data_IF_370037152020
#
_entry.id   IF_370037152020
#
_cell.length_a   1.000
_cell.length_b   1.000
_cell.length_c   1.000
_cell.angle_alpha   90.00
_cell.angle_beta   90.00
_cell.angle_gamma   90.00
#
_symmetry.space_group_name_H-M   'P 1'
#
loop_
_entity.id
_entity.type
_entity.pdbx_description
1 polymer ?
#
# COMPACT_ATOMS: atom_id res chain seq x y z
N UNK A 1 46.76 39.00 -14.37
CA UNK A 1 47.33 39.58 -12.78
C UNK A 1 46.16 39.14 -11.69
N UNK A 2 44.98 39.24 -11.83
CA UNK A 2 44.28 39.25 -10.13
C UNK A 2 43.71 37.74 -10.68
N UNK A 3 43.37 37.69 -11.55
CA UNK A 3 43.00 36.15 -12.36
C UNK A 3 44.01 35.13 -11.81
N UNK A 4 45.40 35.18 -11.96
CA UNK A 4 46.51 34.38 -12.18
C UNK A 4 46.91 34.28 -10.46
N UNK A 5 46.93 35.07 -9.29
CA UNK A 5 46.89 35.20 -8.14
C UNK A 5 45.62 34.54 -7.14
N UNK A 6 44.49 34.65 -7.84
CA UNK A 6 43.46 34.02 -7.57
C UNK A 6 43.76 32.33 -7.57
N UNK A 7 44.08 32.28 -9.17
CA UNK A 7 44.48 30.76 -9.43
C UNK A 7 45.72 29.77 -9.18
N UNK A 8 46.57 30.67 -8.57
CA UNK A 8 48.01 30.27 -7.62
C UNK A 8 47.39 29.84 -6.08
N UNK A 9 46.75 30.34 -5.42
CA UNK A 9 46.42 30.49 -4.23
C UNK A 9 45.09 29.51 -4.42
N UNK A 10 44.40 29.12 -5.14
CA UNK A 10 43.52 27.72 -5.04
C UNK A 10 44.88 26.45 -5.40
N UNK A 11 45.60 26.32 -6.10
CA UNK A 11 46.51 25.39 -6.50
C UNK A 11 47.50 24.92 -5.12
N UNK A 12 47.54 25.69 -4.02
CA UNK A 12 48.26 25.65 -2.93
C UNK A 12 47.52 24.94 -1.61
N UNK A 13 46.05 24.47 -1.63
CA UNK A 13 45.02 23.80 -1.13
C UNK A 13 45.74 22.14 -1.29
N UNK A 14 46.71 21.45 -0.50
CA UNK A 14 46.90 20.04 -0.55
C UNK A 14 45.06 19.47 -0.30
N UNK A 15 45.13 18.32 -1.08
CA UNK A 15 43.99 17.58 -1.43
C UNK A 15 43.66 17.16 0.53
N UNK A 16 44.05 17.10 1.07
CA UNK A 16 43.90 16.67 3.10
C UNK A 16 43.03 17.72 3.42
N UNK A 17 43.28 19.29 2.79
CA UNK A 17 43.03 20.50 3.54
C UNK A 17 41.78 20.62 2.44
N UNK A 18 41.66 20.61 1.87
CA UNK A 18 40.23 21.04 0.68
C UNK A 18 39.19 20.13 1.09
N UNK A 19 39.67 18.79 1.25
CA UNK A 19 38.48 17.45 2.22
C UNK A 19 38.20 18.27 3.32
N UNK A 20 39.21 18.79 4.46
CA UNK A 20 38.98 18.77 5.45
C UNK A 20 37.88 20.05 5.73
N UNK A 21 38.29 21.32 4.35
CA UNK A 21 37.55 22.58 4.09
C UNK A 21 36.00 21.77 4.09
N UNK A 22 35.94 21.09 2.71
CA UNK A 22 34.03 20.50 1.99
C UNK A 22 33.73 19.91 3.70
N UNK A 23 34.38 18.83 4.40
CA UNK A 23 34.06 18.38 5.58
C UNK A 23 32.95 19.29 6.67
N UNK A 24 34.01 20.16 6.88
CA UNK A 24 33.86 20.93 7.97
C UNK A 24 32.51 21.97 7.39
N UNK A 25 32.44 22.95 6.00
CA UNK A 25 31.44 22.75 5.45
C UNK A 25 30.20 22.92 5.62
N UNK A 26 29.97 21.23 5.29
CA UNK A 26 29.56 20.29 4.93
C UNK A 26 28.62 20.64 6.72
N UNK A 27 29.40 20.17 7.18
CA UNK A 27 29.06 19.79 9.20
C UNK A 27 28.07 21.24 9.49
N UNK A 28 28.79 22.47 8.86
CA UNK A 28 28.06 23.82 9.37
C UNK A 28 26.75 23.97 8.85
N UNK A 29 26.67 24.13 7.96
CA UNK A 29 25.86 24.24 6.58
C UNK A 29 24.46 23.28 7.27
N UNK A 30 24.92 21.60 7.70
CA UNK A 30 23.57 20.84 8.66
C UNK A 30 23.73 21.04 9.97
N UNK A 31 24.52 21.56 10.58
CA UNK A 31 23.98 21.93 11.78
C UNK A 31 23.16 23.49 11.88
N UNK A 32 23.51 24.46 10.93
CA UNK A 32 22.58 25.80 10.40
C UNK A 32 21.15 24.77 10.18
N UNK A 33 20.85 24.16 9.49
CA UNK A 33 19.55 23.41 8.98
C UNK A 33 18.97 22.81 10.23
N UNK A 34 20.11 22.14 10.96
CA UNK A 34 19.32 21.75 12.27
C UNK A 34 18.79 22.60 13.32
N UNK A 35 19.80 23.95 13.52
CA UNK A 35 19.38 25.02 14.25
C UNK A 35 17.86 25.71 13.62
N UNK A 36 17.86 26.09 12.25
CA UNK A 36 16.68 26.37 11.90
C UNK A 36 15.54 25.79 11.88
N UNK A 37 15.55 24.69 11.25
CA UNK A 37 14.28 23.40 11.86
C UNK A 37 13.70 23.41 12.84
N UNK A 38 14.48 23.53 14.03
CA UNK A 38 13.94 23.55 15.48
C UNK A 38 13.35 25.32 15.99
N UNK A 39 14.02 26.18 15.58
CA UNK A 39 13.49 27.79 16.07
C UNK A 39 12.99 28.28 14.57
N UNK A 40 13.57 28.17 13.69
CA UNK A 40 12.51 29.34 12.61
C UNK A 40 11.97 28.74 11.46
N UNK A 41 12.00 27.19 11.76
CA UNK A 41 10.68 26.57 10.49
C UNK A 41 9.27 27.06 11.07
N UNK A 42 8.72 27.20 10.05
CA UNK A 42 6.98 27.37 9.84
C UNK A 42 6.53 26.33 10.85
N UNK A 43 7.13 25.40 11.55
CA UNK A 43 6.33 24.25 12.03
C UNK A 43 6.98 24.05 13.51
N UNK A 44 8.15 24.95 14.03
CA UNK A 44 8.76 24.75 15.28
C UNK A 44 7.98 24.96 16.67
N UNK A 45 6.53 25.74 16.44
CA UNK A 45 5.71 25.57 17.59
C UNK A 45 4.83 23.94 17.75
N UNK A 46 5.01 23.84 16.51
CA UNK A 46 3.86 21.95 16.28
C UNK A 46 4.73 20.83 17.27
N UNK A 47 4.40 20.40 18.34
CA UNK A 47 4.79 19.76 18.90
C UNK A 47 4.92 18.27 18.72
N UNK A 48 6.11 17.97 19.07
CA UNK A 48 6.60 16.46 18.18
C UNK A 48 8.04 15.77 18.68
N UNK A 49 8.58 14.82 18.79
CA UNK A 49 9.63 13.71 19.30
C UNK A 49 10.23 14.75 18.89
N UNK A 50 11.58 15.30 19.95
CA UNK A 50 12.80 16.57 19.49
C UNK A 50 13.57 16.07 18.50
N UNK A 51 14.08 14.54 17.94
CA UNK A 51 15.03 14.03 17.04
C UNK A 51 14.08 14.17 15.72
N UNK A 52 12.94 14.12 15.84
CA UNK A 52 11.51 14.34 14.83
C UNK A 52 11.45 16.21 14.29
N UNK A 53 11.72 16.61 15.12
CA UNK A 53 11.93 18.19 14.84
C UNK A 53 13.27 18.82 14.01
N UNK A 54 14.16 17.87 14.42
CA UNK A 54 15.88 17.90 14.42
C UNK A 54 15.97 17.59 12.58
N UNK A 55 15.48 16.06 12.50
CA UNK A 55 15.71 15.56 11.03
C UNK A 55 14.89 14.15 10.40
N UNK A 56 14.73 14.13 9.45
CA UNK A 56 14.33 12.90 8.85
C UNK A 56 14.63 11.76 9.40
N UNK A 57 15.98 11.82 9.33
CA UNK A 57 16.51 10.75 10.04
C UNK A 57 15.62 9.92 11.19
N UNK A 58 14.81 10.81 12.04
CA UNK A 58 14.44 9.63 12.97
C UNK A 58 13.26 9.47 12.75
N UNK A 59 12.20 9.59 11.78
CA UNK A 59 11.15 8.64 11.15
C UNK A 59 11.98 7.80 9.82
N UNK A 60 13.29 8.20 9.30
CA UNK A 60 13.65 6.94 8.80
C UNK A 60 13.94 5.83 9.86
N UNK A 61 14.43 5.87 10.99
CA UNK A 61 14.65 5.04 12.22
C UNK A 61 13.41 4.12 12.00
N UNK A 62 12.10 4.95 12.68
CA UNK A 62 11.22 4.34 12.89
C UNK A 62 10.34 3.58 12.14
N UNK A 63 10.50 3.93 10.12
CA UNK A 63 10.17 3.29 9.39
C UNK A 63 11.36 1.77 9.15
N UNK A 64 11.90 1.80 9.84
CA UNK A 64 13.40 0.93 9.60
C UNK A 64 12.99 -0.24 10.54
N UNK A 65 12.45 0.37 11.68
CA UNK A 65 11.92 -0.43 12.98
C UNK A 65 10.68 -1.21 12.35
N UNK A 66 9.85 -1.44 11.74
CA UNK A 66 9.02 -1.84 11.35
C UNK A 66 7.72 -1.17 12.10
N UNK A 67 7.66 0.28 13.27
CA UNK A 67 6.89 0.52 14.19
C UNK A 67 6.49 1.35 14.17
N UNK A 68 6.24 2.33 12.96
CA UNK A 68 6.04 3.51 12.85
C UNK A 68 4.54 4.16 13.27
N UNK A 69 3.67 2.73 13.01
CA UNK A 69 1.95 2.75 13.35
C UNK A 69 1.89 2.87 14.59
N UNK A 70 2.58 2.29 15.54
CA UNK A 70 2.40 2.32 16.41
C UNK A 70 2.89 3.28 17.44
N UNK A 71 4.09 4.10 16.98
CA UNK A 71 5.26 4.88 16.92
C UNK A 71 4.07 6.24 16.94
N UNK A 72 3.61 6.83 15.66
CA UNK A 72 2.39 7.56 15.14
C UNK A 72 1.30 7.80 16.22
N UNK A 73 0.41 6.61 16.63
CA UNK A 73 -0.48 6.56 17.43
C UNK A 73 0.06 6.93 18.93
N UNK A 74 1.30 6.55 19.48
CA UNK A 74 1.46 6.93 20.65
C UNK A 74 1.74 8.62 20.44
N UNK A 75 2.64 9.17 19.63
CA UNK A 75 2.81 10.38 19.20
C UNK A 75 1.38 11.51 19.53
N UNK A 76 0.30 10.68 18.71
CA UNK A 76 -1.04 11.44 18.57
C UNK A 76 -1.52 11.06 19.91
N UNK A 77 -1.31 9.99 20.67
CA UNK A 77 -2.05 10.18 22.00
C UNK A 77 -1.30 11.06 23.09
N UNK A 78 0.13 11.31 22.90
CA UNK A 78 1.21 12.58 23.50
C UNK A 78 0.93 13.75 23.60
N UNK A 79 1.02 14.17 22.22
CA UNK A 79 0.85 15.59 21.75
C UNK A 79 -0.28 16.37 21.21
N UNK A 80 -1.53 15.26 20.87
CA UNK A 80 -2.72 16.02 20.42
C UNK A 80 -2.88 15.74 18.83
N UNK A 81 -3.90 15.77 18.42
CA UNK A 81 -4.10 15.68 16.97
C UNK A 81 -3.26 16.29 15.91
N UNK A 82 -2.16 17.07 15.94
CA UNK A 82 -1.49 17.87 15.26
C UNK A 82 -0.09 17.36 15.90
N UNK A 83 0.92 16.69 14.86
CA UNK A 83 2.27 16.27 14.97
C UNK A 83 3.09 16.16 14.41
N UNK A 84 4.09 17.25 14.94
CA UNK A 84 5.78 17.28 13.73
C UNK A 84 6.55 15.81 13.56
N UNK A 85 6.25 14.97 12.83
CA UNK A 85 7.25 14.00 12.41
C UNK A 85 8.29 13.70 11.56
N UNK A 86 8.59 14.85 11.12
CA UNK A 86 9.99 15.28 10.39
C UNK A 86 9.76 16.95 10.20
N UNK A 87 11.45 17.81 10.28
CA UNK A 87 11.35 19.11 10.13
C UNK A 87 10.17 19.81 8.84
N UNK A 88 9.91 19.29 7.57
CA UNK A 88 8.89 19.79 7.31
C UNK A 88 7.82 18.74 6.81
N UNK A 89 7.40 18.05 7.62
CA UNK A 89 6.27 16.88 7.71
C UNK A 89 5.50 16.72 8.75
N UNK A 90 4.02 16.88 8.97
CA UNK A 90 3.25 17.04 10.00
C UNK A 90 2.47 15.64 9.82
N UNK A 91 1.81 15.10 10.65
CA UNK A 91 1.26 13.59 10.86
C UNK A 91 -0.23 14.89 11.95
N UNK A 92 -1.47 14.74 11.00
CA UNK A 92 -2.73 14.97 11.31
C UNK A 92 -3.86 13.92 11.16
N UNK A 93 -4.60 13.72 12.57
CA UNK A 93 -5.70 12.63 12.81
C UNK A 93 -7.31 13.43 12.06
N UNK A 94 -7.06 14.25 11.45
CA UNK A 94 -8.28 15.25 10.56
C UNK A 94 -8.00 14.60 9.28
N UNK A 95 -9.58 13.95 8.84
CA UNK A 95 -10.19 13.48 7.88
C UNK A 95 -9.96 14.43 6.62
N UNK A 96 -9.76 15.84 6.93
CA UNK A 96 -10.27 16.68 6.05
C UNK A 96 -8.52 16.68 5.05
N UNK A 97 -7.20 16.41 5.65
CA UNK A 97 -6.31 16.36 5.01
C UNK A 97 -5.81 15.73 3.86
N UNK A 98 -7.13 14.79 3.25
CA UNK A 98 -6.47 13.75 1.93
C UNK A 98 -6.32 14.31 0.70
N UNK A 99 -6.03 15.79 0.06
CA UNK A 99 -5.73 16.41 -0.77
C UNK A 99 -4.45 15.99 -1.58
N UNK A 100 -4.31 15.36 -2.81
CA UNK A 100 -2.84 15.51 -3.19
C UNK A 100 -2.76 16.44 -4.71
N UNK A 101 -3.31 16.50 -5.45
CA UNK A 101 -3.48 16.90 -6.48
C UNK A 101 -4.28 16.61 -7.13
N UNK A 102 -5.10 17.10 -7.85
CA UNK A 102 -6.84 16.12 -8.11
C UNK A 102 -6.24 15.96 -9.75
N UNK A 103 -6.07 17.08 -10.46
CA UNK A 103 -5.83 17.13 -11.49
C UNK A 103 -5.39 16.04 -12.24
N UNK A 104 -3.74 15.74 -12.28
CA UNK A 104 -3.34 14.63 -12.87
C UNK A 104 -3.67 13.43 -12.57
N UNK A 105 -4.15 13.43 -10.93
CA UNK A 105 -4.57 11.72 -10.85
C UNK A 105 -6.23 11.42 -11.28
N UNK A 106 -6.77 12.90 -11.56
CA UNK A 106 -8.29 12.50 -12.41
C UNK A 106 -8.11 12.21 -13.54
N UNK A 107 -6.95 12.70 -14.65
CA UNK A 107 -6.72 12.40 -15.65
C UNK A 107 -6.42 11.39 -15.89
N UNK A 108 -5.29 10.22 -15.33
CA UNK A 108 -5.25 8.93 -15.33
C UNK A 108 -6.42 8.24 -15.05
N UNK A 109 -7.64 8.68 -13.87
CA UNK A 109 -8.35 7.45 -13.41
C UNK A 109 -9.42 7.54 -13.96
N UNK A 110 -9.75 8.81 -15.09
CA UNK A 110 -11.26 9.33 -15.95
C UNK A 110 -11.24 7.38 -17.04
N UNK A 111 -10.24 6.44 -17.09
CA UNK A 111 -9.64 5.91 -18.05
C UNK A 111 -10.11 4.68 -17.35
N UNK A 112 -9.56 4.34 -16.30
CA UNK A 112 -10.56 3.22 -15.47
C UNK A 112 -11.10 2.67 -14.29
N UNK A 113 -11.49 4.22 -13.81
CA UNK A 113 -12.25 4.12 -12.28
C UNK A 113 -13.81 3.47 -12.35
N UNK A 114 -14.10 3.60 -13.54
CA UNK A 114 -15.52 2.54 -13.98
C UNK A 114 -14.98 1.06 -13.62
N UNK A 115 -13.95 0.71 -14.01
CA UNK A 115 -13.49 -0.77 -13.99
C UNK A 115 -13.67 -1.18 -12.53
N UNK A 116 -13.32 0.00 -11.79
CA UNK A 116 -13.46 -0.81 -10.19
C UNK A 116 -14.46 -0.09 -9.27
N UNK A 117 -15.49 0.13 -10.40
CA UNK A 117 -16.73 0.57 -9.43
C UNK A 117 -16.92 -0.86 -8.77
N UNK A 118 -18.21 -0.92 -7.60
CA UNK A 118 -19.07 -1.91 -7.42
C UNK A 118 -19.70 -2.46 -8.21
N UNK A 119 -20.11 -2.07 -9.62
CA UNK A 119 -21.03 -2.49 -10.20
C UNK A 119 -20.33 -3.45 -10.94
N UNK A 120 -19.24 -3.12 -11.57
CA UNK A 120 -18.52 -3.83 -12.49
C UNK A 120 -17.24 -4.67 -11.71
N UNK A 121 -17.62 -4.64 -10.80
CA UNK A 121 -16.80 -6.10 -9.63
C UNK A 121 -17.92 -6.74 -9.84
N UNK A 122 -18.76 -6.57 -9.30
CA UNK A 122 -19.94 -7.61 -9.43
C UNK A 122 -20.26 -8.04 -10.47
N UNK A 123 -19.96 -7.76 -11.61
CA UNK A 123 -20.23 -8.85 -12.72
C UNK A 123 -19.08 -9.65 -13.13
N UNK A 124 -18.13 -9.37 -12.18
CA UNK A 124 -16.79 -10.21 -12.40
C UNK A 124 -16.78 -11.31 -10.63
N UNK A 125 -17.82 -11.48 -10.01
CA UNK A 125 -18.21 -12.27 -8.85
C UNK A 125 -17.74 -13.45 -8.66
N UNK A 126 -18.08 -14.26 -10.21
CA UNK A 126 -17.73 -15.51 -10.40
C UNK A 126 -16.66 -15.96 -11.01
N UNK A 127 -15.94 -14.98 -10.91
CA UNK A 127 -14.12 -15.64 -10.87
C UNK A 127 -13.72 -15.51 -9.12
N UNK A 128 -13.76 -15.00 -8.35
CA UNK A 128 -13.51 -14.45 -7.14
C UNK A 128 -14.37 -16.29 -6.71
N UNK A 129 -15.83 -16.34 -6.98
CA UNK A 129 -16.15 -17.73 -6.49
C UNK A 129 -15.31 -19.06 -7.39
N UNK A 130 -15.01 -19.30 -8.32
CA UNK A 130 -13.79 -19.76 -8.81
C UNK A 130 -12.90 -20.29 -7.66
N UNK A 131 -12.16 -19.33 -7.05
CA UNK A 131 -10.98 -19.00 -6.32
C UNK A 131 -11.35 -19.56 -5.05
N UNK A 132 -12.69 -19.29 -4.50
CA UNK A 132 -13.10 -19.61 -3.09
C UNK A 132 -13.70 -21.75 -3.13
N UNK A 133 -13.84 -21.87 -4.22
CA UNK A 133 -13.69 -23.09 -3.94
C UNK A 133 -12.63 -23.35 -4.66
N UNK A 134 -11.62 -23.37 -4.93
CA UNK A 134 -10.49 -23.82 -5.12
C UNK A 134 -9.76 -24.21 -3.74
N UNK A 135 -10.50 -22.96 -3.00
CA UNK A 135 -9.37 -22.85 -1.59
C UNK A 135 -10.13 -23.74 -0.92
N UNK A 136 -11.67 -23.83 -0.49
CA UNK A 136 -12.47 -24.78 -0.18
C UNK A 136 -12.09 -26.25 -0.32
N UNK A 137 -11.96 -26.51 -1.58
CA UNK A 137 -11.50 -28.06 -1.76
C UNK A 137 -10.14 -28.21 -1.32
N UNK A 138 -9.12 -27.60 -1.59
CA UNK A 138 -7.71 -27.63 -0.59
C UNK A 138 -7.87 -27.37 0.58
N UNK A 139 -9.00 -26.43 1.96
CA UNK A 139 -9.18 -26.59 3.07
C UNK A 139 -9.65 -28.12 3.75
N UNK A 140 -10.59 -28.88 2.51
CA UNK A 140 -11.28 -30.21 2.91
C UNK A 140 -10.12 -31.18 2.61
N UNK A 141 -9.23 -31.35 2.08
CA UNK A 141 -7.76 -31.73 1.89
C UNK A 141 -6.99 -32.29 2.93
N UNK A 142 -6.83 -30.88 4.00
CA UNK A 142 -6.42 -30.63 5.51
C UNK A 142 -7.08 -31.52 6.20
N UNK A 143 -8.49 -31.06 6.31
CA UNK A 143 -9.12 -32.08 7.36
C UNK A 143 -9.31 -33.48 7.20
N UNK A 144 -9.46 -33.86 5.58
CA UNK A 144 -9.56 -34.97 5.97
C UNK A 144 -7.45 -35.96 6.25
N UNK A 145 -6.98 -35.23 5.96
CA UNK A 145 -5.55 -35.40 6.39
C UNK A 145 -5.02 -35.29 8.12
N UNK A 146 -6.21 -34.41 8.95
CA UNK A 146 -6.12 -33.90 9.97
C UNK A 146 -4.52 -33.57 10.51
N UNK A 147 -4.51 -32.70 8.95
CA UNK A 147 -3.02 -31.87 9.20
C UNK A 147 -3.37 -30.16 9.70
N UNK A 148 -2.09 -29.84 10.16
CA UNK A 148 -2.28 -28.56 10.64
C UNK A 148 -1.80 -27.38 9.32
N UNK A 149 -2.05 -26.21 8.75
CA UNK A 149 -1.59 -25.11 7.60
C UNK A 149 -1.18 -23.82 8.06
N UNK A 150 -0.16 -23.29 7.44
CA UNK A 150 -0.51 -21.57 7.68
C UNK A 150 -1.31 -20.83 6.87
N UNK A 151 -2.70 -20.47 7.47
CA UNK A 151 -3.52 -19.40 6.74
C UNK A 151 -3.17 -18.55 6.49
N UNK A 152 -1.73 -17.99 6.76
CA UNK A 152 -1.82 -16.47 6.70
C UNK A 152 -1.05 -16.76 5.26
N UNK A 153 -0.39 -17.61 4.96
CA UNK A 153 0.07 -18.04 3.35
C UNK A 153 -1.26 -18.55 2.64
N UNK A 154 -1.65 -19.33 2.87
CA UNK A 154 -2.90 -19.33 1.93
C UNK A 154 -4.15 -18.32 2.02
N UNK A 155 -3.91 -17.55 2.67
CA UNK A 155 -4.52 -16.13 2.24
C UNK A 155 -4.04 -15.49 1.50
N UNK A 156 -2.86 -15.24 1.74
CA UNK A 156 -1.49 -14.53 0.80
C UNK A 156 -1.33 -15.20 -1.05
N UNK A 157 -1.75 -16.83 -0.73
CA UNK A 157 -1.73 -17.71 -2.54
C UNK A 157 -3.13 -17.39 -3.07
N UNK A 158 -4.09 -17.29 -1.87
CA UNK A 158 -5.66 -16.89 -2.62
C UNK A 158 -5.64 -15.63 -3.21
N UNK A 159 -5.01 -14.50 -2.19
CA UNK A 159 -5.17 -12.65 -2.68
C UNK A 159 -4.53 -13.19 -4.45
N UNK A 160 -3.32 -13.69 -4.59
CA UNK A 160 -2.50 -13.40 -5.84
C UNK A 160 -3.48 -14.56 -6.64
N UNK A 161 -4.02 -15.74 -6.43
CA UNK A 161 -4.78 -16.33 -7.80
C UNK A 161 -6.08 -15.53 -8.04
N UNK A 162 -7.18 -14.95 -6.54
CA UNK A 162 -8.13 -14.21 -6.70
C UNK A 162 -7.79 -12.75 -8.21
N UNK A 163 -6.79 -12.40 -7.75
CA UNK A 163 -6.15 -11.30 -8.65
C UNK A 163 -5.75 -11.75 -10.52
N UNK A 164 -5.50 -12.89 -10.46
CA UNK A 164 -5.10 -13.50 -11.74
C UNK A 164 -6.51 -13.90 -12.43
N UNK A 165 -7.40 -14.66 -11.62
CA UNK A 165 -9.17 -14.76 -12.33
C UNK A 165 -9.21 -13.61 -12.46
N UNK A 166 -9.32 -12.63 -11.78
CA UNK A 166 -10.02 -11.14 -12.10
C UNK A 166 -9.52 -10.67 -12.94
N UNK A 167 -7.97 -10.49 -13.60
CA UNK A 167 -7.59 -9.64 -14.03
C UNK A 167 -7.36 -10.13 -15.60
N UNK A 168 -7.54 -12.04 -15.63
CA UNK A 168 -6.98 -12.43 -17.03
C UNK A 168 -7.84 -13.85 -16.75
N UNK A 169 -8.79 -13.84 -16.41
CA UNK A 169 -9.69 -15.05 -16.72
C UNK A 169 -9.23 -16.47 -16.40
N UNK A 170 -7.81 -16.56 -15.41
CA UNK A 170 -6.99 -17.62 -15.25
C UNK A 170 -6.51 -17.23 -14.05
N UNK A 171 -6.58 -18.31 -12.71
CA UNK A 171 -5.95 -18.54 -11.64
C UNK A 171 -4.34 -18.52 -11.87
N UNK A 172 -2.98 -18.34 -11.05
CA UNK A 172 -2.01 -18.28 -11.15
C UNK A 172 -1.64 -19.98 -10.62
N UNK A 173 -2.37 -20.35 -9.97
CA UNK A 173 -2.32 -21.79 -9.42
C UNK A 173 -1.55 -21.99 -8.42
N UNK A 174 -1.14 -21.07 -7.61
CA UNK A 174 -0.49 -20.49 -6.13
C UNK A 174 -1.20 -21.43 -5.48
N UNK A 175 -2.59 -21.64 -5.08
CA UNK A 175 -3.24 -22.37 -4.13
C UNK A 175 -3.70 -24.21 -4.61
N UNK A 176 -3.22 -24.15 -6.12
CA UNK A 176 -3.13 -25.75 -6.76
C UNK A 176 -1.80 -26.42 -6.18
N UNK A 177 -1.06 -25.61 -6.33
CA UNK A 177 0.36 -26.44 -6.35
C UNK A 177 0.99 -26.33 -5.18
N UNK A 178 0.36 -25.00 -3.84
CA UNK A 178 0.76 -24.77 -2.95
C UNK A 178 2.54 -23.93 -2.66
N UNK A 179 2.42 -23.43 -4.41
CA UNK A 179 3.74 -22.80 -4.37
C UNK A 179 3.85 -21.37 -4.84
N UNK A 180 4.53 -20.67 -4.28
CA UNK A 180 5.06 -19.17 -4.46
C UNK A 180 5.57 -19.15 -5.62
N UNK A 181 5.01 -19.53 -6.71
CA UNK A 181 5.45 -19.24 -8.52
C UNK A 181 6.81 -17.95 -8.16
N UNK A 182 7.59 -18.27 -8.96
CA UNK A 182 8.67 -17.22 -9.41
C UNK A 182 9.55 -16.84 -8.29
N UNK A 183 8.81 -16.66 -6.77
CA UNK A 183 9.56 -16.18 -5.71
C UNK A 183 8.68 -14.89 -5.64
N UNK A 184 7.42 -14.52 -6.14
CA UNK A 184 6.84 -13.27 -5.98
C UNK A 184 6.24 -13.35 -4.88
N UNK A 185 5.40 -13.57 -3.77
CA UNK A 185 5.76 -13.15 -2.49
C UNK A 185 6.89 -13.32 -1.69
N UNK A 186 7.84 -13.58 -1.67
CA UNK A 186 9.23 -13.58 -1.23
C UNK A 186 10.20 -12.11 -1.61
N UNK A 187 9.88 -12.02 -2.69
CA UNK A 187 9.77 -10.38 -3.69
C UNK A 187 9.06 -9.37 -2.92
N UNK A 188 7.73 -9.43 -2.81
CA UNK A 188 7.30 -8.23 -2.28
C UNK A 188 8.03 -7.75 -0.78
N UNK A 189 7.61 -8.84 0.23
CA UNK A 189 8.24 -9.33 1.67
C UNK A 189 9.68 -8.17 1.26
N UNK A 190 10.37 -8.94 1.09
CA UNK A 190 11.95 -7.91 0.37
C UNK A 190 11.83 -6.45 -0.03
N UNK A 191 11.13 -6.61 -0.95
CA UNK A 191 10.97 -5.20 -1.47
C UNK A 191 10.46 -3.74 -0.71
N UNK A 192 8.95 -4.17 -0.22
CA UNK A 192 8.18 -3.24 0.37
C UNK A 192 8.67 -2.82 1.64
N UNK A 193 10.22 -3.32 2.60
CA UNK A 193 10.60 -2.24 3.64
C UNK A 193 11.24 -0.97 3.14
N UNK A 194 12.45 -1.69 1.66
CA UNK A 194 12.92 -0.68 1.67
C UNK A 194 11.92 0.38 0.34
N UNK A 195 10.67 -0.19 -0.33
CA UNK A 195 10.23 0.92 -0.48
C UNK A 195 9.46 2.03 0.21
N UNK A 196 9.01 1.53 1.59
CA UNK A 196 8.57 2.31 2.93
C UNK A 196 10.16 3.45 2.84
N UNK A 197 10.93 2.94 3.15
CA UNK A 197 12.33 3.52 3.35
C UNK A 197 12.56 4.55 2.83
N UNK A 198 12.70 4.49 1.33
CA UNK A 198 12.55 5.15 0.10
C UNK A 198 11.58 5.91 0.47
N UNK A 199 10.25 6.28 0.47
CA UNK A 199 9.74 7.05 0.84
C UNK A 199 9.41 8.41 1.85
N UNK A 200 10.34 8.00 2.80
CA UNK A 200 10.33 8.95 3.99
C UNK A 200 11.78 9.22 4.34
N UNK A 201 12.75 8.67 2.93
CA UNK A 201 14.10 9.70 3.57
C UNK A 201 14.65 10.94 1.97
N UNK A 202 15.11 11.57 2.78
CA UNK A 202 15.30 12.76 2.31
C UNK A 202 16.24 12.68 0.79
N UNK A 203 15.34 14.12 0.34
CA UNK A 203 15.83 13.81 -1.21
C UNK A 203 17.23 13.83 -1.46
N UNK A 204 17.97 14.69 -1.22
CA UNK A 204 19.79 14.14 -1.53
C UNK A 204 20.53 13.11 -1.15
N UNK A 205 19.44 12.08 -0.23
CA UNK A 205 20.19 10.78 0.23
C UNK A 205 19.59 9.87 -0.77
N UNK A 206 18.41 9.72 -1.62
CA UNK A 206 17.84 9.44 -2.19
C UNK A 206 18.69 8.40 -3.67
N UNK A 207 19.54 9.31 -3.94
CA UNK A 207 21.14 8.63 -4.93
C UNK A 207 21.42 7.52 -4.41
N UNK A 208 21.66 7.15 -2.91
CA UNK A 208 22.32 6.44 -2.32
C UNK A 208 21.41 5.21 -1.98
N UNK A 209 20.47 5.31 -2.70
CA UNK A 209 19.52 3.84 -3.18
C UNK A 209 19.80 2.77 -3.71
N UNK A 210 21.16 3.20 -4.91
CA UNK A 210 21.46 2.68 -5.53
C UNK A 210 22.69 1.98 -5.38
N UNK A 211 22.90 2.32 -4.10
CA UNK A 211 23.78 1.38 -3.33
C UNK A 211 23.28 0.04 -2.69
N UNK A 212 21.88 0.35 -2.70
CA UNK A 212 21.09 -0.91 -2.10
C UNK A 212 21.47 -2.65 -3.29
N UNK A 213 21.69 -1.91 -4.21
CA UNK A 213 21.73 -2.53 -5.50
C UNK A 213 23.39 -3.74 -5.02
N UNK A 214 23.84 -3.13 -4.48
CA UNK A 214 25.07 -3.95 -3.83
C UNK A 214 24.41 -5.09 -2.84
N UNK A 215 23.40 -4.62 -2.24
CA UNK A 215 22.99 -5.80 -1.27
C UNK A 215 22.47 -7.04 -1.88
N UNK A 216 23.09 -8.26 -2.03
CA UNK A 216 22.39 -8.92 -2.68
C UNK A 216 20.42 -9.74 -2.39
N UNK A 217 19.86 -9.63 -1.28
CA UNK A 217 18.71 -9.59 -0.99
C UNK A 217 18.02 -8.49 -2.07
N UNK A 218 18.21 -7.69 -1.33
CA UNK A 218 17.60 -6.39 -2.37
C UNK A 218 17.58 -6.42 -4.22
N UNK A 219 18.96 -6.81 -4.46
CA UNK A 219 18.96 -7.25 -5.98
C UNK A 219 18.09 -7.97 -6.54
N UNK A 220 18.15 -9.24 -5.84
CA UNK A 220 17.57 -10.30 -5.87
C UNK A 220 16.02 -9.84 -6.35
N UNK A 221 15.40 -8.91 -4.82
CA UNK A 221 13.91 -8.44 -5.24
C UNK A 221 13.87 -7.70 -6.36
N UNK A 222 14.43 -6.88 -6.59
CA UNK A 222 14.36 -6.29 -8.09
C UNK A 222 14.33 -6.85 -8.90
N UNK A 223 15.06 -7.72 -9.49
CA UNK A 223 15.12 -8.59 -10.09
C UNK A 223 13.64 -9.80 -10.62
N UNK A 224 13.10 -9.60 -8.95
CA UNK A 224 12.18 -10.43 -9.11
C UNK A 224 10.82 -9.51 -9.03
N UNK A 225 11.03 -8.30 -9.37
CA UNK A 225 9.78 -7.26 -9.43
C UNK A 225 10.19 -7.31 -11.31
N UNK A 226 11.02 -7.37 -11.85
CA UNK A 226 11.33 -7.07 -13.06
C UNK A 226 10.48 -8.21 -13.69
N UNK A 227 10.72 -9.24 -13.11
CA UNK A 227 10.05 -10.81 -13.46
C UNK A 227 8.22 -10.63 -13.73
N UNK A 228 8.10 -9.90 -12.48
CA UNK A 228 6.45 -9.78 -12.70
C UNK A 228 5.64 -8.88 -13.67
N UNK A 229 6.58 -7.96 -13.94
CA UNK A 229 6.35 -6.38 -15.04
C UNK A 229 6.58 -7.44 -16.40
N UNK A 230 7.73 -8.42 -16.35
CA UNK A 230 7.51 -9.01 -17.58
C UNK A 230 6.65 -10.01 -17.93
N UNK A 231 6.20 -10.80 -16.97
CA UNK A 231 4.45 -11.98 -16.83
C UNK A 231 3.76 -11.29 -17.32
N UNK A 232 3.49 -10.15 -16.34
CA UNK A 232 2.40 -9.35 -16.98
C UNK A 232 2.36 -8.38 -18.33
N UNK A 233 3.26 -7.91 -18.67
CA UNK A 233 3.41 -8.07 -19.77
C UNK A 233 3.25 -9.03 -21.25
N UNK A 234 3.46 -10.03 -21.00
CA UNK A 234 3.39 -11.58 -21.36
C UNK A 234 2.25 -11.76 -21.70
N UNK A 235 1.23 -11.33 -20.38
CA UNK A 235 -0.37 -12.07 -20.12
C UNK A 235 -0.68 -11.36 -21.25
N UNK A 236 -0.44 -9.93 -21.30
CA UNK A 236 -1.10 -8.22 -22.37
C UNK A 236 -0.74 -9.20 -23.49
N UNK A 237 0.64 -9.45 -24.07
CA UNK A 237 0.93 -9.87 -25.02
C UNK A 237 0.14 -11.24 -26.24
N UNK A 238 -0.28 -12.36 -24.96
CA UNK A 238 -0.60 -13.48 -24.85
C UNK A 238 -2.25 -13.25 -25.24
N UNK A 239 -2.89 -11.73 -24.80
CA UNK A 239 -4.52 -11.89 -24.85
C UNK A 239 -4.52 -10.88 -26.13
N UNK A 240 -3.54 -10.31 -26.33
CA UNK A 240 -3.94 -9.67 -27.98
C UNK A 240 -3.87 -10.46 -28.81
N UNK A 241 -2.52 -11.64 -28.87
CA UNK A 241 -2.89 -12.62 -29.76
C UNK A 241 -3.99 -13.13 -30.02
N UNK A 242 -4.97 -13.16 -28.77
CA UNK A 242 -5.98 -14.39 -28.50
C UNK A 242 -6.74 -13.30 -29.23
N UNK A 243 -7.25 -12.46 -29.34
CA UNK A 243 -8.15 -11.08 -29.62
C UNK A 243 -8.10 -10.85 -31.13
N UNK A 244 -6.72 -10.60 -31.50
CA UNK A 244 -6.27 -10.61 -33.36
C UNK A 244 -6.74 -11.98 -34.10
N UNK A 245 -6.97 -13.32 -33.16
CA UNK A 245 -7.03 -14.36 -33.63
C UNK A 245 -8.66 -15.43 -33.53
N UNK A 246 -9.37 -13.67 -32.33
CA UNK A 246 -10.80 -14.18 -31.98
C UNK A 246 -11.26 -15.63 -31.63
N UNK A 247 -9.90 -15.95 -30.46
CA UNK A 247 -10.13 -17.07 -29.81
C UNK A 247 -9.62 -16.77 -28.52
N UNK A 248 -10.09 -16.29 -27.64
CA UNK A 248 -10.41 -15.32 -26.53
C UNK A 248 -11.16 -16.63 -25.84
N UNK A 249 -10.80 -17.27 -25.26
CA UNK A 249 -11.51 -18.38 -24.35
C UNK A 249 -12.21 -18.59 -23.61
N UNK A 250 -12.66 -17.17 -23.00
CA UNK A 250 -14.07 -16.95 -22.43
C UNK A 250 -15.27 -16.49 -23.03
N UNK A 251 -14.77 -16.13 -24.34
CA UNK A 251 -16.09 -16.26 -25.37
C UNK A 251 -16.43 -17.93 -25.56
N UNK A 252 -15.79 -18.79 -25.51
CA UNK A 252 -16.33 -19.92 -25.94
C UNK A 252 -16.83 -20.72 -24.72
N UNK A 253 -16.35 -19.96 -23.39
CA UNK A 253 -16.84 -20.42 -22.21
C UNK A 253 -18.68 -19.60 -21.71
N UNK A 254 -18.37 -18.78 -22.34
CA UNK A 254 -19.87 -17.66 -22.21
C UNK A 254 -19.70 -17.40 -20.80
N UNK A 255 -18.58 -16.80 -20.08
CA UNK A 255 -18.01 -16.24 -18.70
C UNK A 255 -18.22 -14.57 -19.49
N UNK A 256 -18.27 -13.45 -18.28
CA UNK A 256 -18.23 -12.17 -18.61
C UNK A 256 -16.82 -11.82 -18.49
N UNK A 257 -16.89 -10.42 -18.96
CA UNK A 257 -15.87 -10.01 -19.18
C UNK A 257 -14.93 -9.97 -18.31
N UNK A 258 -13.87 -9.75 -17.89
CA UNK A 258 -12.68 -9.84 -17.10
C UNK A 258 -12.30 -8.36 -17.25
N UNK A 259 -11.20 -7.93 -16.15
CA UNK A 259 -10.74 -6.97 -16.33
C UNK A 259 -9.78 -6.54 -17.69
N UNK A 260 -8.95 -7.64 -17.98
CA UNK A 260 -7.95 -6.90 -19.06
C UNK A 260 -9.15 -7.08 -20.07
N UNK A 261 -10.07 -7.64 -20.34
CA UNK A 261 -10.71 -7.32 -21.76
C UNK A 261 -11.46 -6.06 -21.80
N UNK A 262 -11.94 -5.86 -20.50
CA UNK A 262 -12.40 -4.20 -20.28
C UNK A 262 -11.44 -2.95 -20.60
N UNK A 263 -10.00 -3.27 -20.11
CA UNK A 263 -9.13 -2.27 -20.29
C UNK A 263 -8.53 -2.67 -22.31
N UNK A 264 -8.76 -3.48 -22.75
CA UNK A 264 -8.28 -3.75 -24.11
C UNK A 264 -9.33 -3.10 -25.13
N UNK A 265 -10.97 -2.96 -24.52
CA UNK A 265 -11.89 -2.04 -25.00
C UNK A 265 -12.01 -0.63 -24.84
N UNK A 266 -11.22 -0.19 -23.33
CA UNK A 266 -10.66 1.25 -23.58
C UNK A 266 -9.57 2.00 -24.31
N UNK A 267 -8.73 0.66 -24.61
CA UNK A 267 -7.38 0.98 -25.36
C UNK A 267 -7.90 1.24 -26.79
N UNK A 268 -8.53 0.25 -27.35
CA UNK A 268 -9.54 0.31 -28.62
C UNK A 268 -10.15 1.55 -28.68
N UNK A 269 -10.93 2.05 -28.00
CA UNK A 269 -11.87 3.04 -28.17
C UNK A 269 -11.52 4.92 -27.66
N UNK A 270 -9.78 4.68 -27.09
CA UNK A 270 -9.56 5.94 -26.64
C UNK A 270 -8.06 6.10 -27.31
N UNK A 271 -8.09 6.66 -28.31
CA UNK A 271 -6.47 7.42 -28.50
C UNK A 271 -5.81 7.60 -27.33
N UNK A 272 -6.10 8.27 -26.33
CA UNK A 272 -4.96 8.65 -24.94
C UNK A 272 -4.44 7.05 -24.62
N UNK A 273 -4.97 5.93 -24.57
CA UNK A 273 -4.95 4.86 -23.62
C UNK A 273 -4.54 3.52 -24.45
N UNK A 274 -3.05 3.48 -24.21
CA UNK A 274 -2.12 2.91 -24.81
C UNK A 274 -2.10 1.20 -24.50
N UNK A 275 -1.88 0.11 -25.37
CA UNK A 275 -1.41 -1.43 -24.89
C UNK A 275 -0.13 -1.05 -23.67
N UNK A 276 0.52 0.09 -23.70
CA UNK A 276 1.30 -0.19 -22.66
C UNK A 276 0.86 0.41 -21.16
N UNK A 277 -0.13 1.54 -21.31
CA UNK A 277 -1.00 1.25 -20.04
C UNK A 277 -1.77 0.33 -19.55
N UNK A 278 -2.17 -0.30 -20.76
CA UNK A 278 -3.19 -1.81 -20.38
C UNK A 278 -1.64 -2.84 -19.33
N UNK A 279 -0.66 -2.56 -20.00
CA UNK A 279 0.37 -3.44 -19.35
C UNK A 279 0.78 -3.10 -17.68
N UNK A 280 0.47 -1.80 -17.77
CA UNK A 280 1.00 -0.65 -16.16
C UNK A 280 -0.25 -1.52 -15.49
N UNK A 281 -1.70 -1.05 -15.53
CA UNK A 281 -2.66 -1.51 -14.88
C UNK A 281 -2.47 -3.04 -14.72
N UNK A 282 -1.84 -3.80 -15.57
CA UNK A 282 -2.62 -5.22 -15.38
C UNK A 282 -1.32 -5.52 -13.73
N UNK A 283 0.48 -4.98 -14.12
CA UNK A 283 1.21 -5.42 -12.86
C UNK A 283 0.98 -4.47 -11.86
N UNK A 284 0.23 -3.33 -11.78
CA UNK A 284 0.20 -2.26 -10.78
C UNK A 284 -1.02 -3.04 -9.76
N UNK A 285 -1.72 -3.35 -10.46
CA UNK A 285 -3.02 -4.37 -9.54
C UNK A 285 -2.86 -5.55 -9.22
N UNK A 286 -1.76 -6.13 -9.70
CA UNK A 286 -1.12 -8.17 -9.25
C UNK A 286 0.09 -7.68 -7.92
N UNK A 287 0.39 -6.05 -7.91
CA UNK A 287 0.92 -5.94 -6.80
C UNK A 287 0.02 -4.85 -5.57
N UNK A 288 -0.46 -4.34 -6.12
CA UNK A 288 -1.41 -3.11 -4.93
C UNK A 288 -3.14 -4.75 -4.39
N UNK A 289 -3.24 -5.34 -5.44
CA UNK A 289 -4.41 -5.88 -5.14
C UNK A 289 -3.76 -7.76 -4.38
N UNK A 290 -2.94 -7.78 -4.35
CA UNK A 290 -2.48 -9.35 -3.85
C UNK A 290 -2.54 -9.21 -2.50
N UNK A 291 -1.19 -8.30 -1.77
CA UNK A 291 -0.61 -7.79 -0.45
C UNK A 291 -1.86 -7.12 0.28
N UNK A 292 -2.41 -6.17 -0.14
CA UNK A 292 -3.21 -5.47 0.62
C UNK A 292 -4.37 -6.31 1.20
N UNK A 293 -4.84 -6.80 0.30
CA UNK A 293 -6.20 -8.03 0.46
C UNK A 293 -6.22 -8.96 1.34
N UNK A 294 -4.77 -9.93 1.01
CA UNK A 294 -4.35 -10.89 2.05
C UNK A 294 -3.75 -10.15 3.71
N UNK A 295 -3.28 -9.42 3.84
CA UNK A 295 -3.05 -8.47 4.81
C UNK A 295 -4.45 -8.78 5.33
N UNK A 296 -5.65 -7.61 5.16
CA UNK A 296 -6.43 -7.65 5.53
C UNK A 296 -7.86 -8.77 5.61
N UNK A 297 -7.44 -9.65 5.11
CA UNK A 297 -8.34 -10.88 5.12
C UNK A 297 -7.76 -11.70 6.45
N UNK A 298 -6.57 -11.79 6.51
CA UNK A 298 -5.07 -12.35 7.84
C UNK A 298 -5.55 -11.73 9.16
N UNK A 299 -5.71 -10.29 8.72
CA UNK A 299 -6.35 -9.47 10.65
C UNK A 299 -7.14 -9.82 10.56
N UNK A 300 -8.57 -9.81 9.83
CA UNK A 300 -9.82 -10.05 10.10
C UNK A 300 -10.04 -11.61 11.16
N UNK A 301 -9.59 -12.41 10.11
CA UNK A 301 -9.27 -14.04 10.26
C UNK A 301 -8.56 -14.31 11.83
N UNK A 302 -7.64 -13.59 12.02
CA UNK A 302 -6.90 -13.71 13.53
C UNK A 302 -7.53 -13.35 14.41
N UNK A 303 -8.08 -11.62 14.67
CA UNK A 303 -9.16 -11.09 15.43
C UNK A 303 -10.51 -12.14 15.87
N UNK A 304 -10.77 -12.57 14.65
CA UNK A 304 -12.00 -13.45 14.79
C UNK A 304 -12.10 -14.42 15.24
N UNK A 305 -10.95 -15.65 15.30
CA UNK A 305 -10.22 -16.72 15.69
C UNK A 305 -10.29 -16.92 17.00
N UNK A 306 -8.95 -15.47 17.12
CA UNK A 306 -8.75 -15.38 18.94
C UNK A 306 -9.99 -15.26 19.55
N UNK A 307 -11.12 -14.32 19.33
CA UNK A 307 -12.22 -14.03 20.36
C UNK A 307 -13.17 -15.24 19.99
N UNK A 308 -13.22 -16.00 20.90
CA UNK A 308 -14.29 -17.34 20.99
C UNK A 308 -15.77 -16.63 21.00
N UNK A 309 -15.87 -15.65 22.18
CA UNK A 309 -17.41 -15.37 21.67
C UNK A 309 -18.15 -14.49 20.39
N UNK A 310 -16.68 -13.56 19.97
CA UNK A 310 -16.86 -13.25 18.52
C UNK A 310 -16.82 -14.50 17.48
N UNK A 311 -16.32 -15.39 17.63
CA UNK A 311 -16.35 -16.46 16.75
C UNK A 311 -17.59 -16.80 17.00
N UNK A 312 -18.08 -17.55 17.57
CA UNK A 312 -19.55 -18.27 17.99
C UNK A 312 -20.32 -17.21 17.63
N UNK A 313 -20.56 -16.23 17.69
CA UNK A 313 -21.62 -15.33 17.82
C UNK A 313 -21.95 -15.21 16.12
N UNK A 314 -20.64 -15.09 15.14
CA UNK A 314 -20.62 -15.01 14.10
C UNK A 314 -21.04 -16.26 13.40
N UNK A 315 -20.66 -16.93 13.74
CA UNK A 315 -20.73 -18.81 13.29
C UNK A 315 -22.58 -18.69 13.48
N UNK A 316 -23.10 -18.24 14.68
CA UNK A 316 -24.70 -18.63 14.67
C UNK A 316 -25.35 -17.61 13.64
N UNK A 317 -24.74 -16.38 13.50
CA UNK A 317 -25.33 -15.68 12.70
C UNK A 317 -25.25 -16.01 11.10
N UNK A 318 -24.11 -16.27 10.56
CA UNK A 318 -23.96 -17.52 9.43
C UNK A 318 -25.01 -18.34 9.07
N UNK A 319 -24.72 -19.50 10.22
CA UNK A 319 -25.64 -20.81 10.34
C UNK A 319 -27.03 -20.36 9.95
N UNK A 320 -27.51 -19.68 11.01
CA UNK A 320 -28.96 -19.21 10.64
C UNK A 320 -29.51 -18.68 9.68
N UNK A 321 -28.60 -18.02 8.65
CA UNK A 321 -29.10 -17.38 7.52
C UNK A 321 -29.11 -18.45 6.47
N UNK A 322 -28.04 -18.96 6.48
CA UNK A 322 -28.02 -20.30 5.78
C UNK A 322 -28.94 -21.24 5.67
N UNK A 323 -29.44 -21.82 7.36
CA UNK A 323 -30.47 -22.52 7.68
C UNK A 323 -32.07 -21.99 7.29
N UNK A 324 -32.09 -20.66 6.84
CA UNK A 324 -32.79 -19.83 6.42
C UNK A 324 -33.13 -19.96 4.55
N UNK A 325 -32.01 -20.52 4.20
CA UNK A 325 -32.13 -20.51 2.63
C UNK A 325 -31.43 -19.31 2.13
N UNK A 326 -30.64 -17.94 2.89
CA UNK A 326 -30.86 -17.06 2.56
C UNK A 326 -29.54 -16.64 2.10
N UNK A 327 -28.43 -17.61 2.02
CA UNK A 327 -27.17 -17.63 1.76
C UNK A 327 -26.70 -18.66 0.65
N UNK A 328 -26.38 -18.28 -0.62
CA UNK A 328 -25.84 -19.24 -1.75
C UNK A 328 -24.43 -19.80 -0.93
N UNK A 329 -23.75 -20.97 -1.91
CA UNK A 329 -22.65 -21.94 -1.41
C UNK A 329 -22.12 -21.51 -2.73
N UNK A 330 -20.62 -20.69 -3.10
CA UNK A 330 -20.23 -19.84 -2.73
C UNK A 330 -21.73 -18.60 -2.08
N UNK A 331 -21.44 -17.87 -1.00
CA UNK A 331 -22.59 -16.90 -0.67
C UNK A 331 -22.15 -15.15 -1.57
N UNK A 332 -23.12 -15.08 -2.50
CA UNK A 332 -23.25 -13.87 -3.01
C UNK A 332 -23.02 -12.65 -2.20
N UNK A 333 -21.82 -11.86 -2.58
CA UNK A 333 -21.86 -10.28 -1.77
C UNK A 333 -23.32 -9.47 -1.79
N UNK A 334 -24.36 -9.79 -2.72
CA UNK A 334 -25.49 -8.98 -2.51
C UNK A 334 -26.49 -9.96 -0.92
N UNK A 335 -25.49 -10.92 -0.90
CA UNK A 335 -26.27 -11.29 0.48
C UNK A 335 -25.86 -11.76 2.09
N UNK A 336 -24.04 -11.42 1.29
CA UNK A 336 -23.55 -11.22 2.61
C UNK A 336 -23.37 -10.01 3.08
N UNK A 337 -23.82 -8.80 2.36
CA UNK A 337 -23.58 -7.85 3.06
C UNK A 337 -24.86 -7.37 4.02
N UNK A 338 -25.91 -8.08 4.01
CA UNK A 338 -26.76 -8.15 4.77
C UNK A 338 -27.03 -8.77 5.64
N UNK A 339 -25.57 -9.61 6.07
CA UNK A 339 -25.68 -10.04 7.78
C UNK A 339 -24.73 -8.94 8.16
N UNK A 340 -25.53 -8.21 9.64
CA UNK A 340 -24.58 -7.29 10.22
C UNK A 340 -23.74 -7.35 11.10
N UNK A 341 -23.61 -8.74 11.32
CA UNK A 341 -22.46 -8.85 12.25
C UNK A 341 -21.13 -9.44 12.18
N UNK A 342 -21.46 -10.14 10.51
CA UNK A 342 -20.20 -10.03 9.86
C UNK A 342 -19.92 -9.00 9.17
N UNK A 343 -20.73 -7.96 8.49
CA UNK A 343 -19.93 -6.76 8.28
C UNK A 343 -19.42 -5.74 9.62
N UNK A 344 -19.82 -5.95 10.49
CA UNK A 344 -19.04 -5.24 11.85
C UNK A 344 -17.41 -5.77 11.97
N UNK A 345 -17.95 -7.29 11.96
CA UNK A 345 -16.43 -8.21 12.42
C UNK A 345 -15.49 -7.32 11.01
N UNK A 346 -15.81 -7.41 9.60
CA UNK A 346 -14.67 -6.66 8.88
C UNK A 346 -14.25 -5.53 8.89
N UNK A 347 -15.44 -4.36 9.27
CA UNK A 347 -15.42 -3.59 9.27
C UNK A 347 -14.35 -2.96 10.60
N UNK A 348 -14.28 -4.01 11.61
CA UNK A 348 -13.87 -3.60 13.32
C UNK A 348 -12.14 -4.23 12.85
N UNK A 349 -12.08 -5.39 11.47
CA UNK A 349 -10.72 -5.99 11.17
C UNK A 349 -10.14 -4.69 10.70
N UNK A 350 -10.32 -4.37 9.96
CA UNK A 350 -10.21 -3.25 9.10
C UNK A 350 -9.89 -1.79 10.16
N UNK A 351 -10.41 -1.52 11.02
CA UNK A 351 -10.25 -0.34 11.87
C UNK A 351 -9.07 -0.81 13.11
N UNK A 352 -8.77 -2.05 13.51
CA UNK A 352 -8.00 -2.48 14.21
C UNK A 352 -6.42 -2.66 13.87
N UNK A 353 -6.11 -3.21 12.57
CA UNK A 353 -5.44 -3.35 11.48
C UNK A 353 -5.77 -3.13 10.18
N UNK A 354 -5.22 -1.88 9.63
CA UNK A 354 -5.81 -1.18 8.55
C UNK A 354 -4.40 -1.87 7.65
N UNK A 355 -4.64 -2.56 6.51
CA UNK A 355 -3.63 -3.21 5.55
C UNK A 355 -2.27 -2.01 5.40
N UNK A 356 -2.32 -0.48 5.29
CA UNK A 356 -1.37 0.26 5.12
C UNK A 356 -1.66 0.93 6.27
N UNK A 357 -0.22 0.60 7.01
CA UNK A 357 -0.05 1.74 8.25
C UNK A 357 1.12 2.92 8.00
N UNK A 358 1.52 2.95 7.16
CA UNK A 358 2.53 4.51 6.95
C UNK A 358 1.34 5.71 6.71
N UNK A 359 1.88 6.77 7.25
CA UNK A 359 1.38 8.24 7.31
C UNK A 359 1.21 8.21 5.50
N UNK A 360 0.06 8.79 5.27
CA UNK A 360 -0.17 9.11 3.40
C UNK A 360 0.23 10.76 3.02
N UNK A 361 1.29 10.95 3.50
CA UNK A 361 1.36 12.72 3.27
C UNK A 361 0.48 13.39 1.94
N UNK A 362 0.30 14.42 2.39
CA UNK A 362 -0.65 15.10 0.63
C UNK A 362 0.46 16.51 0.83
N UNK A 363 0.71 17.32 -0.50
CA UNK A 363 1.18 18.44 -0.43
C UNK A 363 0.10 19.64 -0.13
N UNK A 364 -0.08 20.39 0.83
CA UNK A 364 -0.80 21.57 1.03
C UNK A 364 -1.04 22.52 -0.75
N UNK A 365 -1.94 22.71 -1.04
CA UNK A 365 -2.23 23.81 -2.11
C UNK A 365 -1.33 24.92 -1.98
N UNK A 366 -1.06 25.52 -3.05
CA UNK A 366 -0.34 26.65 -2.86
C UNK A 366 -1.45 28.35 -1.99
N UNK A 367 -2.20 28.15 -2.46
CA UNK A 367 -3.33 28.95 -1.13
C UNK A 367 -3.38 28.84 0.26
N UNK A 368 -2.58 27.55 0.62
CA UNK A 368 -2.83 26.94 1.82
C UNK A 368 -4.26 26.21 2.41
N UNK A 369 -4.18 26.05 3.80
CA UNK A 369 -5.46 25.28 3.78
C UNK A 369 -5.60 25.35 5.52
N UNK A 370 -6.86 25.78 5.86
CA UNK A 370 -6.91 25.13 7.52
C UNK A 370 -7.40 23.63 7.52
N UNK A 371 -6.42 23.24 8.54
CA UNK A 371 -7.26 21.85 8.52
C UNK A 371 -6.56 21.57 10.69
N UNK A 372 -7.84 20.96 11.29
CA UNK A 372 -7.74 20.72 12.75
C UNK A 372 -8.00 22.20 13.51
N UNK A 373 -8.15 23.64 12.75
CA UNK A 373 -8.15 24.61 13.29
C UNK A 373 -7.18 25.75 12.90
N UNK A 374 -5.82 24.95 12.44
CA UNK A 374 -4.64 25.47 12.02
C UNK A 374 -4.55 25.31 10.48
N UNK A 375 -3.69 26.95 10.18
CA UNK A 375 -3.60 26.63 8.70
C UNK A 375 -2.15 26.47 8.65
N UNK A 376 -2.28 26.04 7.78
CA UNK A 376 -0.99 25.38 7.16
C UNK A 376 -0.49 26.34 5.70
N UNK A 377 0.58 26.41 5.13
CA UNK A 377 0.99 27.33 4.05
C UNK A 377 0.66 26.07 2.78
N UNK A 378 0.90 26.60 1.33
CA UNK A 378 1.39 25.97 0.28
C UNK A 378 2.59 25.63 0.70
N UNK A 379 2.27 24.41 0.02
CA UNK A 379 3.99 23.37 -0.21
C UNK A 379 4.16 22.57 0.49
N UNK A 380 3.26 23.09 2.19
CA UNK A 380 3.17 22.14 3.19
C UNK A 380 3.52 20.51 2.87
N UNK A 381 4.07 19.60 3.77
CA UNK A 381 3.65 17.98 3.61
C UNK A 381 2.73 17.99 4.98
N UNK A 382 1.46 17.73 4.90
CA UNK A 382 0.80 16.83 6.05
C UNK A 382 0.20 16.26 5.20
N UNK A 383 0.04 14.83 6.53
CA UNK A 383 -0.34 13.16 6.40
C UNK A 383 -1.42 12.73 7.22
N UNK A 384 -1.86 11.68 7.40
CA UNK A 384 -3.01 11.19 7.65
C UNK A 384 -2.86 9.46 7.70
N UNK A 385 -2.61 9.23 9.37
CA UNK A 385 -2.39 7.37 9.33
C UNK A 385 -3.74 7.18 9.97
N UNK A 386 -4.01 5.95 9.61
CA UNK A 386 -5.23 5.09 9.70
C UNK A 386 -5.35 4.51 10.76
N UNK A 387 -3.83 4.37 11.85
CA UNK A 387 -3.87 4.05 12.49
C UNK A 387 -4.18 4.64 13.60
N UNK A 388 -3.68 5.80 13.55
CA UNK A 388 -4.12 6.87 14.41
C UNK A 388 -5.36 6.95 14.40
N UNK A 389 -6.22 7.91 13.46
CA UNK A 389 -7.67 8.07 13.30
C UNK A 389 -8.52 6.78 13.40
N UNK A 390 -8.03 5.73 13.56
CA UNK A 390 -9.35 4.22 13.54
C UNK A 390 -8.90 3.72 15.23
N UNK A 391 -8.20 4.55 15.82
CA UNK A 391 -7.76 4.19 17.27
C UNK A 391 -8.36 6.03 18.28
N UNK A 392 -8.49 6.98 17.55
CA UNK A 392 -9.36 8.15 17.88
C UNK A 392 -10.30 7.98 18.79
N UNK A 393 -10.26 8.10 20.72
CA UNK A 393 -11.44 7.82 21.16
C UNK A 393 -12.20 9.19 20.95
N UNK A 394 -12.03 10.52 20.54
CA UNK A 394 -12.97 11.65 20.03
C UNK A 394 -14.03 11.20 18.98
N UNK A 395 -13.33 10.02 18.20
CA UNK A 395 -14.25 10.10 17.11
C UNK A 395 -15.02 8.13 17.41
N UNK A 396 -14.47 7.47 18.10
CA UNK A 396 -14.89 6.32 18.56
C UNK A 396 -15.32 6.08 19.87
N UNK A 397 -15.22 6.80 20.78
CA UNK A 397 -16.13 6.98 22.46
C UNK A 397 -14.55 5.95 22.96
N UNK A 398 -15.29 5.84 24.15
CA UNK A 398 -13.96 6.00 25.21
C UNK A 398 -13.46 3.82 25.47
N UNK A 399 -14.75 2.75 24.95
CA UNK A 399 -15.21 1.23 24.75
C UNK A 399 -14.29 1.25 24.04
N UNK A 400 -12.68 1.46 23.51
CA UNK A 400 -11.57 0.90 22.58
C UNK A 400 -11.60 -0.55 23.09
N UNK A 401 -11.55 -1.76 22.34
CA UNK A 401 -10.80 -2.61 22.98
C UNK A 401 -9.32 -2.16 22.98
N UNK A 402 -8.30 -2.69 23.42
CA UNK A 402 -6.83 -2.40 23.70
C UNK A 402 -6.83 -3.70 22.72
N UNK A 403 -5.45 -3.19 21.83
CA UNK A 403 -5.34 -4.06 20.89
C UNK A 403 -4.82 -5.43 21.46
#
# INVERSE_FOLDING_TARGET
MIIDVILERFTCVSAPAALALLVSSTVALWMMTLFYSYYFHPYADIPGPFWAKLSRFWLVRQVLRGDIHNTQRARHEKYGPIVRMAPDEVSISDPAALKRDEKIHAQRRRFVNNLYSLSSILESESYVDACIMTFKARLEEFVVQSDSFDLGLWLQMFAFDVIGELFDGKQFGFMEDRHDYQGYIKTLDTLLPAVATSCVLPFYLRPLQVLGHLISPLHKALKGYDDIVVAAKETVARRQRQVDKGTVERLVQNRPSDLLDKLFNIAGSKDDFTLADVATEAWVSLFAGSDTTAIAMRAILFHIIRSPKVYERLLAEIDQASAQGLLSNPANYSEAIKLPYFIACCKEGFRVHPSVGMSMPRHVPPAGVNIAGRYFPGGSRVGMSAHVVHFDKGILGCRLLQP
#
